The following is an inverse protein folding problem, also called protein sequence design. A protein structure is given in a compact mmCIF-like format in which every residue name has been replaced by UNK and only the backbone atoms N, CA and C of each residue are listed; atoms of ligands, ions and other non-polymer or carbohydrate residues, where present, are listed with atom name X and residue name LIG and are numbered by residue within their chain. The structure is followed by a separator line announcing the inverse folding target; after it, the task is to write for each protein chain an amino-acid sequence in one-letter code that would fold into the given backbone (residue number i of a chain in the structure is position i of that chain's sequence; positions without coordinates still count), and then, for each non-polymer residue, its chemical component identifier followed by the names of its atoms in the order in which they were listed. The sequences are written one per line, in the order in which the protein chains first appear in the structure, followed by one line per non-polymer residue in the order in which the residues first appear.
data_IF_761294586042
#
_entry.id   IF_761294586042
#
_cell.length_a   1.000
_cell.length_b   1.000
_cell.length_c   1.000
_cell.angle_alpha   90.00
_cell.angle_beta   90.00
_cell.angle_gamma   90.00
#
_symmetry.space_group_name_H-M   'P 1'
#
loop_
_entity.id
_entity.type
_entity.pdbx_description
1 polymer ?
#
# COMPACT_ATOMS: atom_id res chain seq x y z
N UNK A 1 5.76 -32.71 89.20
CA UNK A 1 7.01 -32.62 88.38
C UNK A 1 7.27 -33.80 87.30
N UNK A 2 6.89 -33.53 85.84
CA UNK A 2 7.44 -32.06 85.44
C UNK A 2 5.84 -31.89 84.10
N UNK A 3 5.67 -30.90 84.19
CA UNK A 3 5.58 -30.28 82.61
C UNK A 3 6.69 -30.26 81.71
N UNK A 4 6.96 -30.70 80.59
CA UNK A 4 7.53 -30.13 79.25
C UNK A 4 7.45 -31.33 78.08
N UNK A 5 6.95 -29.98 77.13
CA UNK A 5 7.33 -30.69 75.52
C UNK A 5 7.35 -31.44 74.92
N UNK A 6 6.50 -31.26 73.69
CA UNK A 6 6.54 -32.51 72.61
C UNK A 6 5.73 -32.34 71.48
N UNK A 7 4.66 -31.07 71.79
CA UNK A 7 3.84 -31.12 70.28
C UNK A 7 3.61 -29.79 69.41
N UNK A 8 5.13 -29.78 68.82
CA UNK A 8 5.16 -28.82 68.07
C UNK A 8 4.18 -29.13 66.75
N UNK A 9 2.87 -29.15 66.92
CA UNK A 9 2.13 -29.21 65.46
C UNK A 9 2.40 -27.75 64.16
N UNK A 10 3.11 -28.22 63.33
CA UNK A 10 3.50 -27.08 62.56
C UNK A 10 1.94 -26.37 62.15
N UNK A 11 2.47 -25.39 62.70
CA UNK A 11 1.19 -23.98 62.43
C UNK A 11 1.20 -24.12 61.09
N UNK A 12 -0.66 -24.12 60.62
CA UNK A 12 -0.94 -24.19 59.31
C UNK A 12 0.49 -22.10 58.96
N UNK A 13 1.02 -21.88 57.92
CA UNK A 13 1.29 -21.24 57.38
C UNK A 13 0.63 -19.88 57.15
N UNK A 14 -0.46 -19.73 56.84
CA UNK A 14 -1.66 -19.39 56.14
C UNK A 14 -2.31 -18.53 57.52
N UNK A 15 -2.31 -19.42 58.69
CA UNK A 15 -2.98 -19.23 59.75
C UNK A 15 -1.88 -17.85 60.80
N UNK A 16 -0.41 -18.26 60.57
CA UNK A 16 0.60 -17.91 61.10
C UNK A 16 0.55 -16.00 60.38
N UNK A 17 0.47 -16.12 58.66
CA UNK A 17 0.40 -14.48 58.52
C UNK A 17 -0.72 -13.99 58.56
N UNK A 18 -1.94 -14.78 58.31
CA UNK A 18 -3.28 -14.27 58.84
C UNK A 18 -3.03 -13.49 60.15
N UNK A 19 -2.51 -14.07 61.21
CA UNK A 19 -2.78 -13.63 62.50
C UNK A 19 -1.72 -12.64 62.69
N UNK A 20 -0.63 -12.74 61.82
CA UNK A 20 0.40 -11.59 61.94
C UNK A 20 -0.44 -10.34 61.39
N UNK A 21 -1.36 -10.35 60.13
CA UNK A 21 -1.54 -9.40 59.16
C UNK A 21 -2.09 -8.56 60.17
N UNK A 22 -3.02 -9.56 61.08
CA UNK A 22 -4.41 -8.48 61.62
C UNK A 22 -4.16 -8.20 63.00
N UNK A 23 -2.63 -8.81 63.61
CA UNK A 23 -2.15 -7.93 65.10
C UNK A 23 -1.13 -7.11 64.78
N UNK A 24 -0.02 -6.56 63.54
CA UNK A 24 0.60 -6.10 62.87
C UNK A 24 0.17 -5.36 61.87
N UNK A 25 -0.54 -4.67 61.71
CA UNK A 25 -1.42 -4.27 59.64
C UNK A 25 -0.61 -3.19 59.66
N UNK A 26 -0.12 -2.53 60.48
CA UNK A 26 1.06 -1.43 59.49
C UNK A 26 2.52 -2.19 59.28
N UNK A 27 3.07 -3.06 59.86
CA UNK A 27 4.35 -3.69 59.81
C UNK A 27 3.79 -5.01 58.17
N UNK A 28 2.88 -5.54 58.17
CA UNK A 28 2.22 -5.89 57.02
C UNK A 28 2.23 -5.49 56.20
N UNK A 29 1.35 -4.13 55.70
CA UNK A 29 1.43 -2.92 54.49
C UNK A 29 3.07 -2.93 53.99
N UNK A 30 3.90 -2.76 54.99
CA UNK A 30 5.20 -2.05 54.95
C UNK A 30 6.16 -3.13 54.09
N UNK A 31 5.95 -4.34 54.86
CA UNK A 31 6.55 -5.69 54.17
C UNK A 31 5.91 -5.93 52.67
N UNK A 32 4.57 -5.55 52.19
CA UNK A 32 4.10 -5.79 51.26
C UNK A 32 4.70 -4.57 50.11
N UNK A 33 4.26 -3.62 50.47
CA UNK A 33 5.27 -2.51 49.77
C UNK A 33 6.73 -2.33 49.29
N UNK A 34 7.28 -3.27 50.55
CA UNK A 34 8.77 -3.22 50.03
C UNK A 34 8.83 -4.61 48.97
N UNK A 35 7.86 -5.81 49.40
CA UNK A 35 8.08 -6.44 48.41
C UNK A 35 7.72 -6.26 46.35
N UNK A 36 6.69 -5.36 46.76
CA UNK A 36 6.23 -4.53 45.48
C UNK A 36 7.52 -4.16 44.87
N UNK A 37 7.73 -3.00 45.66
CA UNK A 37 9.08 -2.16 45.01
C UNK A 37 10.52 -2.86 45.14
N UNK A 38 10.49 -4.24 45.50
CA UNK A 38 11.30 -4.86 45.14
C UNK A 38 11.41 -5.96 43.85
N UNK A 39 10.32 -5.91 43.34
CA UNK A 39 9.39 -6.76 42.07
C UNK A 39 9.86 -5.89 40.88
N UNK A 40 9.24 -4.21 41.05
CA UNK A 40 8.82 -3.23 39.92
C UNK A 40 10.62 -3.08 39.63
N UNK A 41 11.87 -3.06 39.54
CA UNK A 41 12.93 -2.56 38.95
C UNK A 41 12.90 -4.10 37.68
N UNK A 42 12.26 -5.03 37.81
CA UNK A 42 12.00 -6.32 37.05
C UNK A 42 11.42 -5.95 35.71
N UNK A 43 9.95 -4.65 35.96
CA UNK A 43 9.41 -4.47 35.15
C UNK A 43 9.63 -3.72 34.05
N UNK A 44 11.27 -3.07 34.18
CA UNK A 44 12.13 -2.47 33.29
C UNK A 44 12.93 -3.42 31.90
N UNK A 45 12.90 -4.81 32.24
CA UNK A 45 13.24 -5.93 31.39
C UNK A 45 12.25 -6.36 30.74
N UNK A 46 11.13 -5.81 30.73
CA UNK A 46 9.99 -6.88 29.59
C UNK A 46 10.45 -6.28 28.21
N UNK A 47 10.89 -6.44 27.64
CA UNK A 47 10.62 -6.55 26.56
C UNK A 47 9.59 -7.14 25.54
N UNK A 48 8.59 -6.20 24.86
CA UNK A 48 7.64 -6.63 24.37
C UNK A 48 8.22 -6.88 22.98
N UNK A 49 8.02 -8.41 22.17
CA UNK A 49 8.48 -7.99 21.12
C UNK A 49 7.02 -7.89 20.21
N UNK A 50 6.73 -6.91 18.97
CA UNK A 50 6.03 -6.32 18.80
C UNK A 50 5.86 -6.70 17.59
N UNK A 51 7.10 -7.60 16.56
CA UNK A 51 7.14 -8.03 15.70
C UNK A 51 5.93 -9.10 15.01
N UNK A 52 5.57 -8.95 13.83
CA UNK A 52 4.21 -10.34 13.53
C UNK A 52 4.68 -11.12 13.84
N UNK A 53 5.83 -12.07 14.10
CA UNK A 53 6.30 -13.56 14.37
C UNK A 53 5.83 -13.28 15.92
N UNK A 54 5.86 -12.71 16.85
CA UNK A 54 5.34 -12.47 18.20
C UNK A 54 4.23 -12.97 18.28
N UNK A 55 2.90 -13.03 17.48
CA UNK A 55 1.84 -13.87 17.60
C UNK A 55 1.88 -15.08 17.16
N UNK A 56 2.86 -15.82 16.20
CA UNK A 56 2.32 -17.07 15.52
C UNK A 56 3.01 -18.08 16.70
N UNK A 57 2.53 -18.71 16.39
CA UNK A 57 3.32 -19.79 17.30
C UNK A 57 4.00 -21.39 17.20
N UNK A 58 4.83 -21.64 17.79
CA UNK A 58 6.30 -22.10 16.97
C UNK A 58 5.53 -23.81 16.52
N UNK A 59 5.44 -24.05 15.34
CA UNK A 59 4.50 -24.82 14.86
C UNK A 59 5.09 -25.39 13.30
N UNK A 60 4.71 -26.52 12.72
CA UNK A 60 5.58 -27.05 11.71
C UNK A 60 4.91 -25.96 10.46
N UNK A 61 3.27 -25.66 10.55
CA UNK A 61 2.59 -24.99 9.56
C UNK A 61 3.25 -23.53 9.16
N UNK A 62 3.75 -22.49 10.48
CA UNK A 62 4.08 -21.72 10.61
C UNK A 62 5.63 -21.55 10.51
N UNK A 63 6.70 -22.65 10.32
CA UNK A 63 7.74 -22.59 10.09
C UNK A 63 7.48 -22.88 8.07
N UNK A 64 6.78 -23.81 7.55
CA UNK A 64 6.93 -23.71 6.09
C UNK A 64 6.45 -22.68 5.65
N UNK A 65 5.52 -21.46 6.17
CA UNK A 65 4.90 -20.29 5.88
C UNK A 65 6.38 -19.13 5.87
N UNK A 66 7.07 -19.79 7.04
CA UNK A 66 8.15 -18.31 6.61
C UNK A 66 9.64 -19.23 5.93
N UNK A 67 9.61 -20.56 6.08
CA UNK A 67 10.30 -20.68 4.95
C UNK A 67 10.08 -20.44 3.41
N UNK A 68 8.45 -20.10 3.19
CA UNK A 68 7.99 -20.03 2.20
C UNK A 68 8.41 -18.53 1.35
N UNK A 69 8.01 -17.54 2.58
CA UNK A 69 8.46 -16.72 2.54
C UNK A 69 9.55 -15.87 2.37
N UNK A 70 10.77 -16.79 3.03
CA UNK A 70 12.29 -16.35 2.73
C UNK A 70 12.30 -16.82 1.57
N UNK A 71 12.06 -18.16 0.60
CA UNK A 71 12.55 -18.53 -0.44
C UNK A 71 11.64 -16.89 -1.86
N UNK A 72 10.76 -17.35 -1.41
CA UNK A 72 9.28 -16.90 -2.48
C UNK A 72 9.38 -15.16 -2.88
N UNK A 73 8.51 -14.68 -1.24
CA UNK A 73 8.35 -13.65 -1.18
C UNK A 73 9.35 -12.05 -1.14
N UNK A 74 9.28 -11.34 -2.12
CA UNK A 74 9.18 -10.06 -1.91
C UNK A 74 8.37 -9.44 -0.68
N UNK A 75 8.75 -9.41 0.84
CA UNK A 75 8.42 -8.73 1.47
C UNK A 75 7.58 -7.04 0.55
N UNK A 76 6.68 -7.42 0.11
CA UNK A 76 5.67 -5.80 -0.31
C UNK A 76 4.51 -5.55 0.31
N UNK A 77 4.89 -4.38 0.84
CA UNK A 77 3.66 -3.85 1.60
C UNK A 77 2.97 -2.95 0.44
N UNK A 78 1.97 -2.84 1.13
CA UNK A 78 0.84 -1.97 0.16
C UNK A 78 0.02 -1.10 0.97
N UNK A 79 0.19 0.30 0.41
CA UNK A 79 -0.54 1.82 1.08
C UNK A 79 -1.69 1.61 -0.02
N UNK A 80 -2.95 1.39 0.33
CA UNK A 80 -3.99 1.09 -0.16
C UNK A 80 -5.23 2.52 0.04
N UNK A 81 -5.40 3.48 -0.54
CA UNK A 81 -6.57 4.43 -0.34
C UNK A 81 -8.10 4.04 -0.93
N UNK A 82 -8.56 3.85 -0.25
CA UNK A 82 -10.19 3.88 -0.39
C UNK A 82 -11.18 5.08 0.04
N UNK A 83 -11.66 5.35 -1.53
CA UNK A 83 -12.45 6.31 -1.36
C UNK A 83 -14.03 6.18 -1.81
N UNK A 84 -15.06 6.46 -1.01
CA UNK A 84 -16.29 6.61 -1.23
C UNK A 84 -16.79 7.15 -2.04
N UNK A 85 -17.33 6.90 -3.18
CA UNK A 85 -18.16 8.12 -3.98
C UNK A 85 -18.91 7.55 -4.12
N UNK A 86 -20.24 8.39 -4.58
CA UNK A 86 -22.02 7.99 -4.69
C UNK A 86 -22.11 7.73 -5.89
N UNK A 87 -23.17 7.02 -6.38
CA UNK A 87 -23.60 6.83 -7.77
C UNK A 87 -23.65 7.69 -8.82
N UNK A 88 -23.01 7.74 -10.13
CA UNK A 88 -22.83 8.22 -11.17
C UNK A 88 -21.38 9.22 -10.93
N UNK A 89 -20.76 9.64 -9.40
CA UNK A 89 -20.09 10.45 -9.19
C UNK A 89 -18.63 9.90 -10.26
N UNK A 90 -18.47 8.87 -10.70
CA UNK A 90 -17.53 8.76 -11.88
C UNK A 90 -17.87 9.21 -13.54
N UNK A 91 -18.98 10.21 -13.35
CA UNK A 91 -19.35 10.52 -14.89
C UNK A 91 -18.62 12.38 -14.05
N UNK A 92 -18.45 12.61 -13.09
CA UNK A 92 -18.07 14.45 -12.83
C UNK A 92 -16.57 14.58 -12.85
N UNK A 93 -16.06 15.05 -13.85
CA UNK A 93 -14.70 15.48 -14.06
C UNK A 93 -14.01 15.60 -12.37
N UNK A 94 -14.37 16.51 -11.53
CA UNK A 94 -13.98 16.74 -10.21
C UNK A 94 -13.72 15.29 -9.31
N UNK A 95 -14.52 14.05 -9.72
CA UNK A 95 -14.13 12.99 -8.91
C UNK A 95 -12.90 12.87 -9.62
N UNK A 96 -12.58 12.21 -10.98
CA UNK A 96 -11.53 12.11 -11.55
C UNK A 96 -10.05 13.00 -10.98
N UNK A 97 -10.43 14.64 -10.90
CA UNK A 97 -9.43 15.33 -10.82
C UNK A 97 -8.82 15.18 -9.11
N UNK A 98 -9.87 14.97 -8.00
CA UNK A 98 -10.06 14.57 -7.06
C UNK A 98 -8.81 13.10 -6.59
N UNK A 99 -9.26 11.89 -7.67
CA UNK A 99 -8.45 10.85 -7.25
C UNK A 99 -7.31 11.19 -8.40
N UNK A 100 -6.87 11.81 -9.27
CA UNK A 100 -5.83 12.26 -9.78
C UNK A 100 -4.90 13.04 -8.70
N UNK A 101 -5.55 13.65 -7.77
CA UNK A 101 -4.67 15.05 -6.56
C UNK A 101 -3.93 13.48 -5.76
N UNK A 102 -5.14 12.69 -5.18
CA UNK A 102 -5.17 11.62 -4.10
C UNK A 102 -3.73 11.15 -4.34
N UNK A 103 -3.56 10.77 -5.87
CA UNK A 103 -2.87 9.69 -6.57
C UNK A 103 -1.36 10.28 -6.74
N UNK A 104 -1.56 11.86 -7.18
CA UNK A 104 -0.32 12.31 -6.97
C UNK A 104 0.42 12.55 -5.87
N UNK A 105 -0.63 12.91 -4.42
CA UNK A 105 -0.03 12.85 -3.17
C UNK A 105 0.61 11.66 -2.99
N UNK A 106 0.04 11.00 -3.13
CA UNK A 106 0.84 9.73 -2.58
C UNK A 106 2.20 9.61 -3.76
N UNK A 107 2.27 9.13 -4.92
CA UNK A 107 3.65 9.48 -5.21
C UNK A 107 4.69 10.55 -5.25
N UNK A 108 4.36 11.74 -4.87
CA UNK A 108 4.66 12.98 -4.51
C UNK A 108 5.62 12.74 -3.11
N UNK A 109 5.16 11.87 -2.03
CA UNK A 109 5.47 11.86 -0.95
C UNK A 109 6.91 11.34 -0.46
N UNK A 110 7.51 12.47 -0.30
CA UNK A 110 9.12 12.09 0.35
C UNK A 110 9.08 10.84 1.29
N UNK A 111 8.07 10.45 2.38
CA UNK A 111 8.47 9.49 3.06
C UNK A 111 8.00 7.94 2.79
N UNK A 112 7.51 7.46 1.01
CA UNK A 112 7.37 6.71 0.28
C UNK A 112 8.48 6.41 -0.33
N UNK A 113 8.96 7.09 -1.14
CA UNK A 113 9.87 7.17 -2.25
C UNK A 113 11.16 6.68 -2.24
N UNK A 114 11.61 5.97 -0.87
CA UNK A 114 12.57 5.28 -0.55
C UNK A 114 11.82 3.82 -0.37
N UNK A 115 10.66 3.60 -0.82
CA UNK A 115 9.90 2.53 -0.38
C UNK A 115 9.61 1.77 -1.70
N UNK A 116 9.16 3.10 -2.34
CA UNK A 116 8.54 2.07 -3.79
C UNK A 116 8.81 1.30 -4.65
N UNK A 117 8.44 0.53 -4.75
CA UNK A 117 8.55 -0.94 -5.74
C UNK A 117 8.14 -0.84 -7.00
N UNK A 118 8.56 -0.89 -7.94
CA UNK A 118 7.70 -0.76 -8.99
C UNK A 118 7.44 -2.43 -9.82
N UNK A 119 6.15 -2.73 -9.47
CA UNK A 119 5.87 -4.03 -9.69
C UNK A 119 5.03 -4.51 -10.61
N UNK A 120 4.94 -3.51 -11.29
CA UNK A 120 4.44 -3.71 -12.40
C UNK A 120 6.12 -3.05 -14.00
N UNK A 121 7.04 -3.12 -13.48
CA UNK A 121 8.23 -2.82 -14.66
C UNK A 121 8.63 -1.54 -14.38
N UNK A 122 7.41 -0.33 -14.47
CA UNK A 122 8.03 0.90 -14.59
C UNK A 122 7.23 1.57 -13.15
N UNK A 123 5.98 1.66 -12.58
CA UNK A 123 5.94 2.17 -11.58
C UNK A 123 5.26 1.55 -10.71
N UNK A 124 5.24 2.42 -9.76
CA UNK A 124 4.95 1.48 -7.98
C UNK A 124 3.94 2.14 -7.52
N UNK A 125 3.00 3.13 -8.27
CA UNK A 125 1.76 3.01 -8.35
C UNK A 125 0.89 2.65 -9.14
N UNK A 126 -0.37 1.96 -9.03
CA UNK A 126 -1.41 1.84 -9.44
C UNK A 126 -2.73 2.20 -8.79
N UNK A 127 -3.46 3.53 -9.76
CA UNK A 127 -4.41 4.35 -8.83
C UNK A 127 -6.05 4.11 -10.59
N UNK A 128 -7.15 4.77 -10.33
CA UNK A 128 -7.48 4.71 -11.21
C UNK A 128 -7.27 5.77 -12.61
N UNK A 129 -6.76 6.79 -11.93
CA UNK A 129 -6.31 8.42 -12.44
C UNK A 129 -5.95 7.75 -13.58
N UNK A 130 -4.48 6.96 -13.12
CA UNK A 130 -3.08 7.02 -14.17
C UNK A 130 -3.50 5.66 -15.07
N UNK A 131 -4.37 4.90 -14.58
CA UNK A 131 -4.80 4.17 -15.20
C UNK A 131 -5.74 4.62 -16.47
N UNK A 132 -7.05 5.23 -16.19
CA UNK A 132 -7.72 6.24 -17.08
C UNK A 132 -6.82 6.46 -17.76
N UNK A 133 -5.95 7.57 -17.26
CA UNK A 133 -5.01 8.62 -18.31
C UNK A 133 -4.31 7.60 -19.30
N UNK A 134 -3.75 6.42 -18.78
CA UNK A 134 -2.76 5.44 -19.76
C UNK A 134 -3.91 5.05 -20.77
N UNK A 135 -5.06 4.56 -20.56
CA UNK A 135 -6.23 4.15 -21.44
C UNK A 135 -6.64 5.14 -22.47
N UNK A 136 -6.72 6.65 -22.23
CA UNK A 136 -7.69 7.55 -22.66
C UNK A 136 -6.15 7.76 -23.75
N UNK A 137 -4.76 7.90 -23.63
CA UNK A 137 -4.01 8.27 -24.30
C UNK A 137 -3.28 6.88 -25.58
N UNK A 138 -3.82 5.71 -25.11
CA UNK A 138 -3.15 4.74 -26.10
C UNK A 138 -4.06 3.66 -26.37
N UNK A 139 -5.21 3.72 -26.09
CA UNK A 139 -6.05 2.48 -26.15
C UNK A 139 -7.44 2.75 -26.38
N UNK A 140 -7.96 4.62 -26.22
CA UNK A 140 -9.06 4.94 -26.41
C UNK A 140 -9.35 5.06 -27.98
N UNK A 141 -10.24 4.54 -28.36
CA UNK A 141 -10.47 4.41 -30.03
C UNK A 141 -10.92 5.46 -30.68
N UNK A 142 -11.33 6.19 -30.42
CA UNK A 142 -11.61 8.07 -30.49
C UNK A 142 -10.36 8.74 -30.70
N UNK A 143 -9.72 8.85 -29.51
CA UNK A 143 -8.34 9.74 -29.30
C UNK A 143 -7.03 8.67 -30.23
N UNK A 144 -7.15 7.48 -30.27
CA UNK A 144 -6.42 6.76 -30.99
C UNK A 144 -6.84 6.97 -32.80
N UNK A 145 -7.56 7.10 -33.04
CA UNK A 145 -8.20 6.96 -34.69
C UNK A 145 -7.24 8.22 -35.11
N UNK A 146 -7.13 9.23 -34.39
CA UNK A 146 -6.70 10.86 -34.81
C UNK A 146 -5.12 10.58 -35.18
N UNK A 147 -4.56 9.86 -34.58
CA UNK A 147 -2.83 9.14 -35.01
C UNK A 147 -2.89 7.94 -35.99
N UNK A 148 -3.54 7.24 -35.92
CA UNK A 148 -4.19 5.44 -36.17
C UNK A 148 -4.12 5.95 -38.10
N UNK A 149 -5.05 7.00 -38.02
CA UNK A 149 -5.37 7.18 -39.72
C UNK A 149 -4.41 8.12 -40.37
N UNK A 150 -4.12 9.33 -39.52
CA UNK A 150 -3.01 9.82 -39.73
C UNK A 150 -1.79 9.15 -40.65
N UNK A 151 -1.28 7.95 -40.10
CA UNK A 151 -0.12 7.41 -39.88
C UNK A 151 -0.13 6.38 -40.78
N UNK A 152 -1.34 6.19 -40.98
CA UNK A 152 -2.17 4.67 -42.02
C UNK A 152 -2.23 5.54 -43.46
N UNK A 153 -2.38 6.58 -43.56
CA UNK A 153 -2.60 7.22 -45.00
C UNK A 153 -0.79 7.57 -45.01
N UNK A 154 -0.47 8.60 -44.24
CA UNK A 154 1.31 8.76 -44.58
C UNK A 154 2.19 7.32 -45.14
N UNK A 155 1.58 6.32 -44.37
CA UNK A 155 2.31 4.74 -45.12
C UNK A 155 1.67 4.34 -46.20
N UNK A 156 0.61 4.13 -46.34
CA UNK A 156 0.06 4.09 -47.80
C UNK A 156 0.49 5.06 -49.17
N UNK A 157 0.71 6.61 -48.84
CA UNK A 157 1.36 7.91 -49.77
C UNK A 157 2.76 7.36 -50.17
N UNK A 158 3.73 6.62 -48.91
CA UNK A 158 5.23 7.02 -48.83
C UNK A 158 5.34 5.68 -49.93
N UNK A 159 4.12 4.14 -49.64
CA UNK A 159 4.33 3.03 -50.48
C UNK A 159 4.11 3.16 -51.83
N UNK A 160 2.84 3.98 -52.07
CA UNK A 160 2.97 4.62 -53.58
C UNK A 160 3.69 5.74 -54.13
N UNK A 161 4.79 6.01 -53.54
CA UNK A 161 5.53 7.41 -54.05
C UNK A 161 6.47 7.14 -55.00
N UNK A 162 6.77 7.90 -55.79
CA UNK A 162 7.70 7.70 -56.84
C UNK A 162 8.76 8.78 -56.70
N UNK A 163 9.86 8.77 -57.60
CA UNK A 163 11.80 9.33 -57.47
C UNK A 163 11.03 10.89 -56.94
N UNK A 164 9.80 12.01 -57.22
CA UNK A 164 9.59 13.12 -57.45
C UNK A 164 8.83 13.47 -56.01
N UNK A 165 8.10 12.31 -55.36
CA UNK A 165 7.08 12.78 -54.51
C UNK A 165 7.86 12.39 -53.27
N UNK A 166 9.14 11.43 -53.23
CA UNK A 166 9.04 10.61 -51.90
C UNK A 166 9.89 10.99 -50.86
N UNK A 167 10.60 12.49 -51.54
CA UNK A 167 10.98 13.39 -50.09
C UNK A 167 9.62 14.01 -49.49
N UNK A 168 8.82 14.39 -49.93
CA UNK A 168 7.34 14.46 -49.39
C UNK A 168 6.37 13.85 -48.45
N UNK A 169 6.56 12.51 -48.84
CA UNK A 169 5.95 11.26 -48.56
C UNK A 169 6.78 11.02 -47.26
N UNK A 170 8.10 11.43 -47.44
CA UNK A 170 8.62 10.87 -46.29
C UNK A 170 8.93 11.74 -45.14
N UNK A 171 8.90 12.88 -45.41
CA UNK A 171 8.32 14.62 -44.23
C UNK A 171 7.12 14.23 -44.18
N UNK A 172 6.08 13.63 -44.75
CA UNK A 172 4.60 13.40 -44.15
C UNK A 172 4.75 11.81 -43.09
N UNK A 173 5.46 11.07 -43.64
CA UNK A 173 5.31 9.98 -42.41
C UNK A 173 6.19 9.93 -41.43
N UNK A 174 6.96 11.03 -41.42
CA UNK A 174 8.14 11.57 -40.47
C UNK A 174 6.87 12.49 -39.17
N UNK A 175 6.41 13.37 -39.78
CA UNK A 175 4.69 14.16 -39.09
C UNK A 175 4.05 13.34 -38.24
N UNK A 176 3.78 12.02 -38.97
CA UNK A 176 2.80 11.15 -38.57
C UNK A 176 3.38 10.12 -37.34
N UNK A 177 4.72 10.23 -37.62
CA UNK A 177 5.21 9.20 -36.73
C UNK A 177 5.12 10.41 -35.35
N UNK A 178 5.25 11.20 -35.53
CA UNK A 178 5.49 12.45 -34.16
C UNK A 178 4.37 12.54 -33.50
N UNK A 179 3.50 12.35 -34.43
CA UNK A 179 1.71 12.36 -33.74
C UNK A 179 1.29 10.98 -32.80
N UNK A 180 2.12 10.41 -32.48
CA UNK A 180 1.91 9.25 -31.98
C UNK A 180 2.55 9.49 -30.39
N UNK A 181 1.12 9.13 -29.60
CA UNK A 181 1.72 9.32 -28.19
C UNK A 181 2.59 8.91 -27.62
N UNK A 182 3.56 9.97 -27.11
CA UNK A 182 4.35 9.22 -26.21
C UNK A 182 4.62 8.30 -25.02
N UNK A 183 5.33 6.78 -24.90
CA UNK A 183 5.09 6.73 -23.44
C UNK A 183 5.33 7.24 -22.57
N UNK A 184 4.89 7.77 -21.85
CA UNK A 184 5.18 8.73 -20.43
C UNK A 184 5.22 7.77 -18.88
N UNK A 185 5.86 8.07 -18.60
CA UNK A 185 5.88 7.66 -16.78
C UNK A 185 4.93 8.64 -15.94
N UNK A 186 3.43 8.25 -16.07
CA UNK A 186 2.48 9.23 -14.90
C UNK A 186 3.60 9.47 -13.46
N UNK A 187 3.65 10.39 -13.21
CA UNK A 187 4.18 10.94 -12.33
C UNK A 187 3.01 12.28 -11.38
N UNK A 188 3.25 12.71 -10.06
CA UNK A 188 2.46 13.68 -9.31
C UNK A 188 1.95 14.92 -10.74
N UNK A 189 3.08 15.30 -10.61
CA UNK A 189 2.66 16.55 -11.89
C UNK A 189 2.02 16.69 -13.13
N UNK A 190 2.22 15.17 -13.66
CA UNK A 190 1.33 14.73 -14.55
C UNK A 190 -0.06 14.21 -14.38
N UNK A 191 -0.66 14.08 -13.43
CA UNK A 191 -1.59 13.52 -12.69
C UNK A 191 -2.47 15.50 -12.32
N UNK A 192 -1.56 16.04 -12.03
CA UNK A 192 -2.23 17.48 -11.26
C UNK A 192 -2.65 18.11 -12.41
N UNK A 193 -1.83 18.06 -13.55
CA UNK A 193 -2.18 18.70 -14.70
C UNK A 193 -2.89 17.92 -15.49
N UNK A 194 -3.63 16.99 -15.38
CA UNK A 194 -4.94 16.30 -16.47
C UNK A 194 -5.91 16.86 -16.64
N UNK A 195 -6.10 16.82 -17.85
CA UNK A 195 -7.49 16.99 -18.28
C UNK A 195 -8.68 15.92 -18.97
N UNK A 196 -9.25 16.14 -17.59
CA UNK A 196 -9.91 15.16 -17.58
C UNK A 196 -11.53 14.67 -18.84
N UNK A 197 -11.35 15.83 -19.50
CA UNK A 197 -12.45 16.22 -20.91
C UNK A 197 -13.69 16.22 -19.99
N UNK A 198 -14.45 15.54 -20.78
CA UNK A 198 -15.87 14.69 -20.21
C UNK A 198 -15.92 13.64 -19.99
N UNK A 199 -15.85 12.76 -18.68
CA UNK A 199 -15.99 11.35 -18.15
C UNK A 199 -17.41 10.78 -18.92
N UNK A 200 -18.67 11.46 -18.84
CA UNK A 200 -19.71 10.64 -19.47
C UNK A 200 -19.56 10.41 -21.11
N UNK A 201 -18.27 10.87 -21.96
CA UNK A 201 -18.01 10.60 -23.35
C UNK A 201 -17.42 9.36 -23.34
N UNK A 202 -16.15 9.48 -22.08
CA UNK A 202 -15.07 8.43 -22.73
C UNK A 202 -15.51 7.18 -21.29
N UNK A 203 -15.81 7.49 -20.22
CA UNK A 203 -16.17 6.42 -19.74
C UNK A 203 -17.30 5.04 -20.05
N UNK A 204 -18.38 5.35 -20.88
CA UNK A 204 -18.45 4.11 -21.31
C UNK A 204 -18.17 3.35 -22.06
N UNK A 205 -17.29 3.94 -23.13
CA UNK A 205 -16.30 3.59 -23.89
C UNK A 205 -15.46 2.67 -23.00
N UNK A 206 -14.86 3.07 -22.29
CA UNK A 206 -14.12 2.02 -21.33
C UNK A 206 -14.71 0.86 -20.40
N UNK A 207 -15.86 1.62 -20.04
CA UNK A 207 -16.37 0.35 -19.55
C UNK A 207 -17.19 -0.55 -20.70
N UNK A 208 -17.10 -0.54 -21.75
CA UNK A 208 -17.89 -1.51 -22.70
C UNK A 208 -16.70 -2.22 -23.09
N UNK A 209 -15.61 -1.82 -23.06
CA UNK A 209 -14.12 -2.80 -23.41
C UNK A 209 -13.33 -2.41 -24.76
N UNK A 210 -13.96 -0.68 -25.34
CA UNK A 210 -13.88 -0.46 -26.43
C UNK A 210 -12.25 -0.19 -26.35
N UNK A 211 -11.54 -0.93 -27.22
CA UNK A 211 -9.97 -0.93 -27.14
C UNK A 211 -9.63 -0.77 -28.74
N UNK A 212 -8.50 -0.49 -28.92
CA UNK A 212 -7.56 -0.55 -30.66
C UNK A 212 -6.98 -1.93 -30.59
#
# INVERSE_FOLDING_TARGET
MLWENGDEKLQNPFNVLTDYSVKKPKSALLICLLLVLLLMPNAMFINFDNSEDAFFPDNETVRLLNDVEDEYQAEVDFIRIIDRIEEGDLKKSDTWEELATIEATLIDNENLKEYQYPLFGVQSHNGLASSAMQWLMYQDPVNAEKWMVNLSQAIAETSVADNETINDSLNNLSYAINDIPSLITINGSTLKNWDTGNPTEWLPRLDDGLNI
#
